data_IF_910168638168
#
_entry.id   IF_910168638168
#
_cell.length_a   1.000
_cell.length_b   1.000
_cell.length_c   1.000
_cell.angle_alpha   90.00
_cell.angle_beta   90.00
_cell.angle_gamma   90.00
#
_symmetry.space_group_name_H-M   'P 1'
#
loop_
_entity.id
_entity.type
_entity.pdbx_description
1 polymer ?
#
# COMPACT_ATOMS: atom_id res chain seq x y z
N UNK A 1 -13.63 11.34 -40.26
CA UNK A 1 -12.34 12.17 -39.12
C UNK A 1 -12.30 12.35 -37.80
N UNK A 2 -11.86 10.94 -37.80
CA UNK A 2 -11.75 10.56 -36.27
C UNK A 2 -10.57 11.31 -36.12
N UNK A 3 -9.94 11.62 -34.50
CA UNK A 3 -8.93 11.90 -34.10
C UNK A 3 -9.13 11.57 -32.72
N UNK A 4 -8.89 10.60 -32.14
CA UNK A 4 -9.32 10.13 -30.85
C UNK A 4 -8.19 10.28 -30.47
N UNK A 5 -7.76 11.42 -29.34
CA UNK A 5 -6.90 11.90 -28.51
C UNK A 5 -6.15 10.50 -27.69
N UNK A 6 -5.44 9.40 -27.76
CA UNK A 6 -4.58 8.78 -27.15
C UNK A 6 -3.85 9.04 -26.28
N UNK A 7 -4.63 9.16 -24.90
CA UNK A 7 -3.78 9.39 -23.64
C UNK A 7 -3.01 8.22 -23.40
N UNK A 8 -2.04 8.06 -24.00
CA UNK A 8 -1.23 7.19 -23.61
C UNK A 8 0.01 7.27 -22.53
N UNK A 9 -0.83 6.42 -21.64
CA UNK A 9 0.06 6.25 -20.16
C UNK A 9 1.47 5.60 -20.48
N UNK A 10 2.40 6.66 -20.83
CA UNK A 10 3.97 6.81 -21.12
C UNK A 10 3.81 5.93 -19.60
N UNK A 11 4.66 4.69 -19.50
CA UNK A 11 5.10 3.79 -18.45
C UNK A 11 6.41 5.09 -17.46
N UNK A 12 5.71 5.62 -16.53
CA UNK A 12 6.58 6.39 -15.90
C UNK A 12 7.31 5.86 -14.84
N UNK A 13 8.79 5.94 -15.21
CA UNK A 13 9.63 5.14 -14.04
C UNK A 13 9.36 5.63 -12.92
N UNK A 14 8.43 4.41 -12.01
CA UNK A 14 7.62 4.40 -10.99
C UNK A 14 8.95 5.02 -9.82
N UNK A 15 9.08 5.50 -9.42
CA UNK A 15 10.18 5.92 -8.40
C UNK A 15 9.27 5.81 -6.93
N UNK A 16 9.93 4.79 -6.33
CA UNK A 16 9.45 4.18 -5.23
C UNK A 16 9.54 5.45 -3.92
N UNK A 17 8.25 6.08 -3.35
CA UNK A 17 8.16 7.14 -2.44
C UNK A 17 8.05 6.59 -1.04
N UNK A 18 7.81 5.48 -0.99
CA UNK A 18 8.11 5.07 0.46
C UNK A 18 8.90 3.56 0.81
N UNK A 19 9.80 3.71 1.92
CA UNK A 19 10.48 2.46 2.46
C UNK A 19 9.99 1.15 3.28
N UNK A 20 9.94 -0.05 3.59
CA UNK A 20 9.54 -0.51 4.32
C UNK A 20 10.58 -0.38 5.83
N UNK A 21 10.19 -0.23 6.94
CA UNK A 21 11.58 -0.38 7.71
C UNK A 21 11.50 -0.97 8.83
N UNK A 22 9.93 -1.71 8.87
CA UNK A 22 9.77 -3.23 10.03
C UNK A 22 8.65 -3.97 9.71
N UNK A 23 8.83 -5.08 10.19
CA UNK A 23 8.19 -6.01 9.95
C UNK A 23 7.35 -6.49 11.54
N UNK A 24 6.32 -6.78 12.17
CA UNK A 24 5.79 -7.41 13.41
C UNK A 24 5.27 -8.82 12.73
N UNK A 25 4.41 -9.61 14.21
CA UNK A 25 3.56 -10.52 13.97
C UNK A 25 2.09 -9.00 14.74
N UNK A 26 1.31 -9.15 14.57
CA UNK A 26 0.25 -8.46 15.01
C UNK A 26 -0.72 -9.50 15.45
N UNK A 27 -1.06 -10.05 16.42
CA UNK A 27 -1.99 -10.60 16.81
C UNK A 27 -3.45 -10.18 17.46
N UNK A 28 -4.47 -10.26 16.69
CA UNK A 28 -5.56 -9.55 17.08
C UNK A 28 -6.50 -10.32 17.33
N UNK A 29 -7.95 -9.98 17.88
CA UNK A 29 -9.15 -10.83 18.77
C UNK A 29 -9.85 -11.66 17.09
N UNK A 30 -9.45 -10.78 16.11
CA UNK A 30 -10.45 -11.23 14.73
C UNK A 30 -9.54 -12.34 13.78
N UNK A 31 -8.20 -12.44 15.03
CA UNK A 31 -7.06 -13.14 14.10
C UNK A 31 -5.51 -12.75 13.99
N UNK A 32 -4.89 -13.36 13.51
CA UNK A 32 -3.44 -13.17 13.51
C UNK A 32 -3.05 -12.48 11.91
N UNK A 33 -2.43 -11.23 12.58
CA UNK A 33 -1.83 -10.29 10.68
C UNK A 33 -0.34 -10.11 10.96
N UNK A 34 0.00 -9.85 10.03
CA UNK A 34 1.40 -9.04 10.33
C UNK A 34 1.29 -7.59 10.06
N UNK A 35 2.02 -6.77 10.64
CA UNK A 35 2.07 -5.33 10.68
C UNK A 35 3.80 -5.01 9.72
N UNK A 36 3.04 -4.09 8.57
CA UNK A 36 4.70 -3.34 8.06
C UNK A 36 4.25 -2.12 8.52
N UNK A 37 5.50 -1.48 8.98
CA UNK A 37 5.44 -0.17 8.95
C UNK A 37 6.44 0.66 7.84
N UNK A 38 5.91 1.77 6.96
CA UNK A 38 6.55 1.81 6.14
C UNK A 38 7.02 3.82 6.48
N UNK A 39 8.22 4.29 5.97
CA UNK A 39 8.62 5.75 5.80
C UNK A 39 7.92 6.06 4.36
N UNK A 40 7.72 7.24 4.59
CA UNK A 40 8.07 8.24 3.44
C UNK A 40 9.22 8.70 3.09
N UNK A 41 9.78 8.84 1.81
CA UNK A 41 11.21 9.32 1.43
C UNK A 41 11.21 11.01 0.84
N UNK A 42 9.46 11.53 1.03
CA UNK A 42 9.54 12.52 0.43
C UNK A 42 8.69 14.08 1.57
N UNK A 43 8.16 13.03 2.19
CA UNK A 43 8.02 13.74 4.02
C UNK A 43 8.62 12.71 4.98
N UNK A 44 7.91 13.33 6.35
CA UNK A 44 8.63 12.73 7.57
C UNK A 44 7.34 12.04 7.98
N UNK A 45 6.14 11.25 7.11
CA UNK A 45 4.63 10.74 7.43
C UNK A 45 5.24 9.35 7.41
N UNK A 46 4.26 8.57 8.23
CA UNK A 46 5.21 7.20 8.31
C UNK A 46 3.14 6.32 8.10
N UNK A 47 3.62 5.58 7.39
CA UNK A 47 2.30 4.23 6.69
C UNK A 47 1.87 2.68 7.86
N UNK A 48 1.23 2.26 7.85
CA UNK A 48 1.07 1.14 8.16
C UNK A 48 0.54 0.57 7.09
N UNK A 49 0.63 -0.65 7.58
CA UNK A 49 -0.06 -2.32 6.13
C UNK A 49 -0.52 -2.71 7.29
N UNK A 50 -1.36 -3.62 7.64
CA UNK A 50 -1.91 -4.90 8.07
C UNK A 50 -2.46 -5.34 6.80
N UNK A 51 -1.75 -6.95 6.99
CA UNK A 51 -2.15 -7.70 6.12
C UNK A 51 -2.20 -9.21 6.69
N UNK A 52 -2.70 -10.28 6.18
CA UNK A 52 -2.94 -11.74 6.48
C UNK A 52 -3.19 -12.51 5.66
N UNK A 53 -2.18 -13.50 5.80
CA UNK A 53 -1.66 -14.58 4.84
C UNK A 53 -0.15 -14.17 3.99
N UNK A 54 -0.22 -14.67 3.07
CA UNK A 54 0.96 -13.98 1.88
C UNK A 54 0.11 -13.77 0.69
N UNK A 55 1.10 -12.54 0.13
CA UNK A 55 0.67 -11.56 -0.92
C UNK A 55 1.19 -12.57 -2.01
N UNK A 56 0.25 -13.23 -3.18
CA UNK A 56 0.75 -13.69 -4.73
C UNK A 56 0.79 -12.82 -5.65
N UNK A 57 1.54 -12.66 -6.39
CA UNK A 57 1.33 -11.86 -7.98
C UNK A 57 -0.04 -12.50 -8.58
N UNK A 58 -0.35 -13.47 -8.66
CA UNK A 58 -1.40 -14.27 -9.69
C UNK A 58 -2.50 -13.96 -8.73
N UNK A 59 -2.99 -13.34 -7.16
CA UNK A 59 -3.95 -13.65 -7.06
C UNK A 59 -4.43 -12.34 -6.21
N UNK A 60 -5.93 -12.06 -6.95
CA UNK A 60 -6.33 -10.47 -6.41
C UNK A 60 -6.57 -10.32 -5.31
N UNK A 61 -5.86 -9.28 -3.92
CA UNK A 61 -5.78 -9.41 -3.04
C UNK A 61 -6.77 -8.30 -2.45
N UNK A 62 -7.69 -8.32 -1.18
CA UNK A 62 -9.02 -7.44 -0.61
C UNK A 62 -7.57 -6.67 0.02
N UNK A 63 -7.72 -5.42 -0.53
CA UNK A 63 -7.19 -4.05 -0.39
C UNK A 63 -7.89 -3.16 0.63
N UNK A 64 -8.07 -2.55 1.72
CA UNK A 64 -8.03 -1.40 2.22
C UNK A 64 -7.13 -0.45 2.45
N UNK A 65 -7.55 0.64 1.43
CA UNK A 65 -6.93 2.32 2.24
C UNK A 65 -7.82 2.71 2.87
N UNK A 66 -7.02 3.61 4.32
CA UNK A 66 -7.81 3.74 5.58
C UNK A 66 -6.56 5.41 5.71
N UNK A 67 -6.90 6.61 5.67
CA UNK A 67 -6.68 7.60 6.18
C UNK A 67 -6.92 7.75 7.76
N UNK A 68 -5.84 7.74 8.51
CA UNK A 68 -6.00 7.68 10.14
C UNK A 68 -7.02 8.72 10.35
N UNK A 69 -8.24 8.66 11.18
CA UNK A 69 -8.94 9.98 12.13
C UNK A 69 -8.32 9.09 14.15
N UNK A 70 -7.75 9.65 14.63
CA UNK A 70 -7.65 9.86 15.85
C UNK A 70 -9.01 9.60 16.50
N UNK A 71 -10.22 10.10 16.45
CA UNK A 71 -11.62 10.32 16.82
C UNK A 71 -12.44 9.73 16.65
N UNK A 72 -11.92 8.34 15.28
CA UNK A 72 -12.52 7.83 14.46
C UNK A 72 -13.94 8.19 14.44
#
# INVERSE_FOLDING_TARGET
>A
MLSENSQDCLPTTHTISVEKIATAKLPTQIGQFKIAGYRSLASNEEFVVLYKGEMQKNFPTLVRIHSQCLTG
#
